data_IF_403880541950
#
_entry.id   IF_403880541950
#
_cell.length_a   1.000
_cell.length_b   1.000
_cell.length_c   1.000
_cell.angle_alpha   90.00
_cell.angle_beta   90.00
_cell.angle_gamma   90.00
#
_symmetry.space_group_name_H-M   'P 1'
#
loop_
_entity.id
_entity.type
_entity.pdbx_description
1 polymer ?
#
# COMPACT_ATOMS: atom_id res chain seq x y z
N UNK A 1 37.69 47.27 42.51
CA UNK A 1 38.62 47.96 42.30
C UNK A 1 38.52 48.35 40.71
N UNK A 2 37.58 49.22 39.90
CA UNK A 2 38.11 51.19 40.79
C UNK A 2 38.32 51.74 39.19
N UNK A 3 37.90 51.99 38.40
CA UNK A 3 37.86 53.61 37.91
C UNK A 3 38.56 54.22 37.25
N UNK A 4 38.79 55.35 36.24
CA UNK A 4 37.43 55.26 35.21
C UNK A 4 38.30 55.92 34.16
N UNK A 5 37.18 57.19 33.28
CA UNK A 5 36.78 56.44 31.94
C UNK A 5 36.65 57.79 31.22
N UNK A 6 35.73 58.12 30.37
CA UNK A 6 35.32 59.42 29.60
C UNK A 6 35.86 59.92 28.58
N UNK A 7 35.51 60.69 27.36
CA UNK A 7 34.21 61.20 26.93
C UNK A 7 33.91 60.58 25.33
N UNK A 8 32.76 60.42 25.18
CA UNK A 8 31.61 61.19 24.99
C UNK A 8 31.77 62.11 23.66
N UNK A 9 30.89 62.45 22.31
CA UNK A 9 29.68 62.61 22.62
C UNK A 9 29.18 61.78 20.99
N UNK A 10 28.14 61.43 20.75
CA UNK A 10 26.92 61.76 20.46
C UNK A 10 26.15 62.62 19.05
N UNK A 11 25.61 62.80 17.85
CA UNK A 11 24.12 61.92 17.92
C UNK A 11 23.54 62.59 16.58
N UNK A 12 22.50 61.82 15.85
CA UNK A 12 21.63 61.17 16.09
C UNK A 12 20.28 60.67 15.05
N UNK A 13 19.41 60.12 15.09
CA UNK A 13 17.74 60.06 14.77
C UNK A 13 17.25 59.83 12.99
N UNK A 14 16.43 58.75 13.22
CA UNK A 14 15.89 58.31 11.86
C UNK A 14 14.77 59.27 11.87
N UNK A 15 13.67 59.49 10.89
CA UNK A 15 13.53 59.00 9.33
C UNK A 15 12.67 59.82 8.65
N UNK A 16 12.61 58.96 6.92
CA UNK A 16 11.06 59.21 6.21
C UNK A 16 11.37 58.98 4.71
N UNK A 17 10.56 58.41 3.87
CA UNK A 17 10.10 58.29 3.42
C UNK A 17 9.38 59.49 2.42
N UNK A 18 9.40 59.47 0.86
CA UNK A 18 8.34 58.53 0.21
C UNK A 18 8.74 58.75 -1.60
N UNK A 19 8.32 57.66 -1.83
CA UNK A 19 7.55 57.54 -3.35
C UNK A 19 9.14 57.89 -4.18
N UNK A 20 9.14 57.06 -5.69
CA UNK A 20 8.21 56.49 -6.76
C UNK A 20 8.95 55.04 -7.61
N UNK A 21 7.34 55.05 -7.92
CA UNK A 21 6.99 53.44 -8.12
C UNK A 21 7.01 53.23 -9.82
N UNK A 22 7.87 51.90 -10.19
CA UNK A 22 7.84 51.37 -11.75
C UNK A 22 7.07 49.51 -11.24
N UNK A 23 5.25 49.61 -11.95
CA UNK A 23 4.82 48.08 -11.85
C UNK A 23 5.43 47.75 -12.77
N UNK A 24 6.18 46.39 -12.29
CA UNK A 24 5.91 45.18 -13.03
C UNK A 24 4.75 44.48 -12.24
N UNK A 25 3.88 43.53 -13.09
CA UNK A 25 3.07 43.43 -12.72
C UNK A 25 3.06 41.18 -12.87
N UNK A 26 3.82 40.73 -12.20
CA UNK A 26 3.39 39.56 -12.44
C UNK A 26 2.58 38.65 -11.85
N UNK A 27 1.57 38.17 -13.06
CA UNK A 27 0.89 38.02 -12.64
C UNK A 27 0.48 35.92 -11.84
N UNK A 28 0.45 35.72 -11.04
CA UNK A 28 0.38 34.61 -10.50
C UNK A 28 -1.64 33.79 -10.86
N UNK A 29 -0.86 33.13 -12.29
CA UNK A 29 -2.23 32.33 -12.32
C UNK A 29 -2.41 31.39 -12.12
N UNK A 30 -2.57 31.18 -10.59
CA UNK A 30 -3.43 30.21 -9.92
C UNK A 30 -4.23 29.17 -10.45
N UNK A 31 -4.32 28.08 -10.83
CA UNK A 31 -5.78 27.32 -11.31
C UNK A 31 -7.02 27.31 -10.54
N UNK A 32 -8.21 27.22 -11.27
CA UNK A 32 -9.17 27.31 -10.63
C UNK A 32 -9.47 26.21 -10.57
N UNK A 33 -9.37 25.21 -10.88
CA UNK A 33 -8.90 23.47 -10.18
C UNK A 33 -7.95 23.69 -9.19
N UNK A 34 -7.09 23.93 -8.84
CA UNK A 34 -6.00 24.23 -7.38
C UNK A 34 -7.00 25.02 -6.37
N UNK A 35 -7.76 26.10 -6.71
CA UNK A 35 -8.32 26.59 -5.69
C UNK A 35 -9.49 25.73 -5.25
N UNK A 36 -10.37 24.84 -6.53
CA UNK A 36 -11.10 24.10 -6.16
C UNK A 36 -11.00 22.98 -5.34
N UNK A 37 -9.55 22.62 -5.44
CA UNK A 37 -8.78 21.55 -4.64
C UNK A 37 -8.69 21.97 -3.18
N UNK A 38 -8.20 22.80 -3.25
CA UNK A 38 -7.59 23.52 -1.79
C UNK A 38 -8.79 23.50 -0.67
N UNK A 39 -10.33 23.88 -1.66
CA UNK A 39 -11.47 24.31 -1.21
C UNK A 39 -11.91 23.08 -0.57
N UNK A 40 -11.98 22.17 -1.47
CA UNK A 40 -12.85 20.87 -1.35
C UNK A 40 -11.84 19.76 -0.16
N UNK A 41 -10.34 20.21 0.24
CA UNK A 41 -9.58 19.64 1.03
C UNK A 41 -10.39 20.45 2.50
N UNK A 42 -10.23 21.50 2.37
CA UNK A 42 -10.64 22.06 4.16
C UNK A 42 -11.91 21.55 4.16
N UNK A 43 -13.10 21.81 3.06
CA UNK A 43 -14.62 20.92 3.68
C UNK A 43 -14.01 19.40 4.14
N UNK A 44 -13.40 18.88 3.65
CA UNK A 44 -13.11 17.57 4.22
C UNK A 44 -12.57 17.16 4.98
N UNK A 45 -11.51 17.98 5.81
CA UNK A 45 -10.94 18.05 6.85
C UNK A 45 -12.06 18.79 7.78
N UNK A 46 -12.68 19.80 8.00
CA UNK A 46 -13.98 20.09 8.66
C UNK A 46 -14.79 18.59 8.75
N UNK A 47 -15.35 17.80 8.34
CA UNK A 47 -16.18 16.84 8.40
C UNK A 47 -15.26 15.36 8.90
N UNK A 48 -13.66 15.40 8.97
CA UNK A 48 -13.16 14.21 9.45
C UNK A 48 -13.58 14.97 10.99
N UNK A 49 -12.84 15.90 11.57
CA UNK A 49 -12.97 16.74 12.82
C UNK A 49 -14.15 16.27 13.28
N UNK A 50 -15.38 16.27 12.82
CA UNK A 50 -16.68 16.36 13.49
C UNK A 50 -17.13 14.65 13.43
N UNK A 51 -16.62 13.93 12.89
CA UNK A 51 -17.11 12.17 12.57
C UNK A 51 -16.05 11.36 13.63
N UNK A 52 -14.44 11.88 14.20
CA UNK A 52 -13.76 11.75 14.96
C UNK A 52 -13.98 11.77 15.84
N UNK A 53 -14.24 13.16 16.70
CA UNK A 53 -15.45 13.34 17.77
C UNK A 53 -16.51 12.49 18.39
N UNK A 54 -17.46 12.06 17.39
CA UNK A 54 -18.68 10.84 17.06
C UNK A 54 -18.07 9.35 17.76
N UNK A 55 -16.61 9.06 17.10
CA UNK A 55 -16.52 7.77 17.42
C UNK A 55 -16.07 7.55 18.57
N UNK A 56 -14.87 8.82 19.21
CA UNK A 56 -14.77 8.67 20.71
C UNK A 56 -15.74 8.89 21.99
N UNK A 57 -16.84 9.27 21.68
CA UNK A 57 -18.08 9.09 22.73
C UNK A 57 -18.88 7.94 22.49
N UNK A 58 -18.48 7.21 21.48
CA UNK A 58 -19.12 5.46 21.35
C UNK A 58 -18.23 5.06 22.14
N UNK A 59 -16.86 4.89 21.90
CA UNK A 59 -15.75 4.61 23.17
C UNK A 59 -15.92 4.23 24.42
N UNK A 60 -16.29 5.62 24.85
CA UNK A 60 -16.57 5.84 26.42
C UNK A 60 -17.62 4.72 27.16
N UNK A 61 -18.52 4.24 26.30
CA UNK A 61 -19.67 3.87 26.64
C UNK A 61 -19.14 2.25 26.47
N UNK A 62 -17.97 1.57 25.92
CA UNK A 62 -17.38 0.30 25.94
C UNK A 62 -16.83 -0.09 27.07
N UNK A 63 -16.64 0.88 28.00
CA UNK A 63 -15.24 0.48 28.93
C UNK A 63 -16.17 0.39 29.88
N UNK A 64 -17.21 0.19 30.15
CA UNK A 64 -18.20 -0.36 31.32
C UNK A 64 -18.32 -2.02 30.87
N UNK A 65 -18.81 -2.44 29.77
CA UNK A 65 -19.02 -3.67 29.55
C UNK A 65 -17.45 -4.89 29.74
N UNK A 66 -16.34 -4.55 29.30
CA UNK A 66 -14.94 -5.02 29.38
C UNK A 66 -14.55 -5.29 31.15
N UNK A 67 -15.75 -6.17 32.26
CA UNK A 67 -15.01 -6.15 33.36
C UNK A 67 -15.12 -7.73 33.78
N UNK A 68 -15.75 -8.43 32.49
CA UNK A 68 -15.96 -9.76 32.82
C UNK A 68 -15.55 -10.95 31.06
N UNK A 69 -15.32 -11.92 31.67
CA UNK A 69 -14.75 -13.26 30.82
C UNK A 69 -13.24 -12.83 29.96
N UNK A 70 -12.50 -13.56 30.87
CA UNK A 70 -11.21 -13.92 30.86
C UNK A 70 -11.15 -15.49 30.07
N UNK A 71 -10.03 -15.46 29.41
CA UNK A 71 -9.79 -17.22 28.55
C UNK A 71 -10.83 -17.61 27.91
N UNK A 72 -9.85 -17.99 26.96
CA UNK A 72 -9.52 -19.18 26.28
C UNK A 72 -9.03 -19.14 24.98
N UNK A 73 -8.23 -19.97 24.47
CA UNK A 73 -7.46 -20.09 23.52
C UNK A 73 -7.49 -20.93 22.39
N UNK A 74 -7.06 -21.21 21.33
CA UNK A 74 -6.58 -21.77 19.93
C UNK A 74 -7.04 -22.23 18.91
N UNK A 75 -7.16 -21.71 17.59
CA UNK A 75 -7.10 -22.59 16.77
C UNK A 75 -6.71 -21.60 15.51
N UNK A 76 -6.10 -22.26 14.47
CA UNK A 76 -5.59 -21.47 13.13
C UNK A 76 -5.94 -22.36 12.11
N UNK A 77 -6.82 -21.65 11.20
CA UNK A 77 -7.20 -22.16 9.97
C UNK A 77 -6.41 -22.24 8.97
N UNK A 78 -5.90 -23.24 7.75
CA UNK A 78 -4.91 -23.40 6.74
C UNK A 78 -6.04 -23.22 5.67
N UNK A 79 -5.12 -22.21 4.97
CA UNK A 79 -5.95 -21.69 3.66
C UNK A 79 -5.18 -22.64 2.64
N UNK A 80 -5.65 -22.69 1.39
CA UNK A 80 -5.32 -23.63 0.49
C UNK A 80 -5.28 -23.30 -0.70
N UNK A 81 -4.49 -23.21 -1.69
CA UNK A 81 -3.54 -23.94 -2.82
C UNK A 81 -4.79 -23.47 -4.36
N UNK A 82 -5.36 -22.20 -4.15
CA UNK A 82 -6.27 -22.05 -5.28
C UNK A 82 -5.31 -20.64 -6.34
N UNK A 83 -3.65 -21.14 -5.93
CA UNK A 83 -3.20 -19.01 -6.51
C UNK A 83 -3.44 -19.11 -8.06
N UNK A 84 -3.31 -20.13 -8.96
CA UNK A 84 -3.25 -20.57 -10.14
C UNK A 84 -4.77 -21.04 -11.47
N UNK A 85 -5.91 -21.27 -10.43
CA UNK A 85 -6.91 -21.45 -11.20
C UNK A 85 -8.09 -20.55 -10.66
N UNK A 86 -8.78 -20.54 -12.14
CA UNK A 86 -9.59 -19.18 -12.08
C UNK A 86 -9.42 -17.43 -11.94
N UNK A 87 -8.91 -17.17 -13.41
CA UNK A 87 -9.28 -16.00 -14.17
C UNK A 87 -10.08 -16.61 -15.27
N UNK A 88 -11.38 -16.59 -15.21
CA UNK A 88 -12.76 -16.24 -16.16
C UNK A 88 -13.05 -15.13 -16.65
N UNK A 89 -12.68 -14.30 -17.49
CA UNK A 89 -13.01 -13.62 -18.17
C UNK A 89 -14.63 -13.76 -18.49
N UNK A 90 -15.41 -13.15 -18.47
CA UNK A 90 -16.63 -13.45 -17.76
C UNK A 90 -17.52 -12.15 -18.48
N UNK A 91 -17.64 -11.90 -19.81
CA UNK A 91 -18.49 -11.22 -20.10
C UNK A 91 -19.83 -11.51 -20.49
N UNK A 92 -20.61 -11.50 -19.00
CA UNK A 92 -22.18 -12.01 -18.73
C UNK A 92 -22.93 -10.68 -18.59
N UNK A 93 -23.93 -10.64 -18.87
CA UNK A 93 -24.96 -9.87 -19.01
C UNK A 93 -25.51 -9.66 -17.14
N UNK A 94 -25.95 -7.75 -17.20
CA UNK A 94 -25.58 -7.52 -15.79
C UNK A 94 -26.25 -8.10 -14.87
N UNK A 95 -25.65 -9.02 -13.93
CA UNK A 95 -26.44 -9.62 -13.02
C UNK A 95 -26.53 -8.81 -12.12
N UNK A 96 -28.06 -9.09 -11.23
CA UNK A 96 -28.24 -7.99 -10.08
C UNK A 96 -27.84 -8.85 -9.20
N UNK A 97 -26.61 -8.09 -8.76
CA UNK A 97 -26.27 -8.08 -7.33
C UNK A 97 -27.34 -8.37 -5.82
N UNK A 98 -27.58 -9.28 -5.32
CA UNK A 98 -28.87 -9.19 -4.70
C UNK A 98 -28.26 -9.29 -3.25
N UNK A 99 -28.18 -8.06 -3.00
CA UNK A 99 -27.86 -7.52 -1.68
C UNK A 99 -28.80 -7.80 -0.36
N UNK A 100 -27.95 -7.94 0.81
CA UNK A 100 -29.12 -8.28 1.91
C UNK A 100 -29.65 -6.88 2.46
N UNK A 101 -30.19 -6.42 2.75
CA UNK A 101 -31.00 -5.23 2.98
C UNK A 101 -30.36 -4.48 4.61
N UNK A 102 -29.69 -5.51 4.86
CA UNK A 102 -28.45 -4.16 6.07
C UNK A 102 -27.71 -3.62 5.44
N UNK A 103 -26.94 -4.48 4.55
CA UNK A 103 -26.00 -3.94 3.86
C UNK A 103 -26.15 -2.93 2.85
N UNK A 104 -27.49 -3.07 2.45
CA UNK A 104 -28.22 -1.91 1.67
C UNK A 104 -28.42 -0.54 2.37
N UNK A 105 -28.92 -1.10 3.56
CA UNK A 105 -29.40 0.66 4.40
C UNK A 105 -28.08 0.93 4.79
N UNK A 106 -26.67 0.43 4.71
CA UNK A 106 -25.48 0.70 5.44
C UNK A 106 -25.42 1.62 4.26
N UNK A 107 -25.35 0.81 2.93
CA UNK A 107 -24.28 2.00 1.35
C UNK A 107 -25.26 2.95 1.52
N UNK A 108 -27.01 2.91 1.57
CA UNK A 108 -27.42 4.45 1.18
C UNK A 108 -27.40 5.08 2.32
N UNK A 109 -27.01 5.05 3.40
CA UNK A 109 -26.88 6.11 4.52
C UNK A 109 -25.76 6.88 4.47
N UNK A 110 -24.90 5.80 3.68
CA UNK A 110 -23.40 6.46 3.56
C UNK A 110 -23.24 7.11 1.13
N UNK A 111 -24.71 7.06 0.94
CA UNK A 111 -24.91 7.68 -0.49
C UNK A 111 -23.48 6.88 -1.42
N UNK A 112 -23.67 5.61 -1.25
CA UNK A 112 -22.72 4.44 -2.15
C UNK A 112 -23.83 3.43 -2.63
N UNK A 113 -23.99 2.95 -4.07
CA UNK A 113 -24.58 2.00 -4.45
C UNK A 113 -23.05 0.87 -5.25
N UNK A 114 -23.53 -0.52 -4.67
CA UNK A 114 -23.00 -1.40 -5.36
C UNK A 114 -23.24 -1.60 -7.24
N UNK A 115 -22.36 -1.88 -7.90
CA UNK A 115 -22.44 -1.51 -9.52
C UNK A 115 -22.01 -3.12 -9.92
N UNK A 116 -21.06 -4.06 -9.86
CA UNK A 116 -20.33 -4.95 -10.34
C UNK A 116 -19.57 -5.32 -9.77
N UNK A 117 -18.95 -7.19 -9.01
CA UNK A 117 -18.64 -8.07 -8.04
C UNK A 117 -17.21 -7.93 -8.63
N UNK A 118 -16.23 -7.54 -8.62
CA UNK A 118 -14.72 -7.34 -8.60
C UNK A 118 -14.17 -8.59 -8.45
N UNK A 119 -14.35 -9.31 -7.06
CA UNK A 119 -14.07 -10.20 -6.39
C UNK A 119 -14.40 -11.01 -5.21
N UNK A 120 -14.24 -12.15 -5.04
CA UNK A 120 -14.22 -13.25 -3.73
C UNK A 120 -13.28 -13.24 -2.97
N UNK A 121 -12.83 -13.25 -1.93
CA UNK A 121 -11.80 -13.95 -1.24
C UNK A 121 -12.48 -14.69 -0.22
N UNK A 122 -11.57 -15.28 1.09
CA UNK A 122 -11.80 -16.11 2.08
C UNK A 122 -12.64 -15.48 3.46
N UNK A 123 -12.47 -14.25 3.33
CA UNK A 123 -12.73 -13.58 4.48
C UNK A 123 -14.42 -12.54 4.01
N UNK A 124 -14.80 -12.04 2.51
CA UNK A 124 -15.46 -11.38 2.67
C UNK A 124 -15.06 -10.95 0.68
N UNK A 125 -16.05 -10.13 0.34
CA UNK A 125 -16.32 -9.88 -1.02
C UNK A 125 -15.77 -8.18 -1.87
N UNK A 126 -15.24 -8.16 -2.65
CA UNK A 126 -14.74 -6.75 -3.66
C UNK A 126 -15.71 -6.40 -4.39
N UNK A 127 -16.57 -5.27 -4.50
CA UNK A 127 -17.41 -4.83 -5.63
C UNK A 127 -16.93 -3.46 -6.06
N UNK A 128 -17.21 -3.25 -7.38
CA UNK A 128 -16.63 -1.76 -8.11
C UNK A 128 -18.38 -1.49 -7.27
N UNK A 129 -18.54 0.14 -6.84
CA UNK A 129 -19.30 0.75 -6.81
C UNK A 129 -19.01 2.34 -6.99
N UNK A 130 -20.04 3.07 -6.54
CA UNK A 130 -20.41 4.50 -7.07
C UNK A 130 -20.48 5.07 -6.02
N UNK A 131 -19.78 6.19 -6.12
CA UNK A 131 -20.33 7.51 -4.55
C UNK A 131 -21.45 8.60 -5.34
N UNK A 132 -22.82 8.48 -4.93
CA UNK A 132 -24.36 8.57 -5.28
C UNK A 132 -23.80 10.05 -5.47
N UNK A 133 -23.37 11.01 -5.31
CA UNK A 133 -22.72 12.58 -4.87
C UNK A 133 -21.94 13.00 -6.23
N UNK A 134 -20.87 12.39 -6.08
CA UNK A 134 -20.11 13.30 -7.48
C UNK A 134 -20.44 11.79 -8.29
N UNK A 135 -20.53 10.83 -8.45
CA UNK A 135 -19.99 9.53 -9.79
C UNK A 135 -19.35 9.13 -9.47
N UNK A 136 -18.55 9.66 -8.58
CA UNK A 136 -17.33 8.79 -8.86
C UNK A 136 -17.30 7.26 -7.97
N UNK A 137 -16.55 6.41 -9.19
CA UNK A 137 -16.26 4.78 -9.14
C UNK A 137 -15.31 4.68 -7.84
N UNK A 138 -15.87 3.38 -7.14
CA UNK A 138 -14.66 3.23 -5.94
C UNK A 138 -15.12 2.02 -5.96
N UNK A 139 -14.17 1.42 -5.26
CA UNK A 139 -14.06 -0.37 -5.04
C UNK A 139 -14.65 -0.43 -3.07
N UNK A 140 -15.52 -0.89 -3.11
CA UNK A 140 -16.21 -1.53 -1.88
C UNK A 140 -15.90 -3.01 -1.30
N UNK A 141 -14.78 -3.04 -0.24
CA UNK A 141 -14.38 -4.09 0.34
C UNK A 141 -15.43 -4.83 1.26
N UNK A 142 -16.40 -5.81 1.18
CA UNK A 142 -17.17 -6.29 2.48
C UNK A 142 -16.78 -7.70 3.02
N UNK A 143 -16.16 -7.81 4.36
CA UNK A 143 -15.85 -8.39 5.31
C UNK A 143 -16.73 -9.11 5.83
N UNK A 144 -16.37 -10.11 6.19
CA UNK A 144 -17.55 -11.03 7.57
C UNK A 144 -16.51 -11.01 8.54
N UNK A 145 -16.79 -9.94 9.47
CA UNK A 145 -15.83 -10.19 10.76
C UNK A 145 -16.13 -10.84 12.00
N UNK A 146 -17.96 -11.61 12.08
CA UNK A 146 -17.93 -13.09 12.60
C UNK A 146 -17.02 -13.82 12.64
N UNK A 147 -16.75 -14.54 11.11
CA UNK A 147 -15.83 -15.47 11.25
C UNK A 147 -14.21 -15.47 11.49
N UNK A 148 -14.03 -14.34 12.10
CA UNK A 148 -12.68 -13.63 12.18
C UNK A 148 -12.38 -14.19 13.11
N UNK A 149 -10.72 -14.38 13.45
CA UNK A 149 -10.42 -14.99 14.92
C UNK A 149 -10.08 -13.35 15.76
N UNK A 150 -10.03 -13.29 16.97
CA UNK A 150 -9.63 -12.32 17.79
C UNK A 150 -8.33 -11.43 17.38
N UNK A 151 -7.70 -11.96 17.31
CA UNK A 151 -6.49 -11.72 16.67
C UNK A 151 -6.17 -10.30 15.10
N UNK A 152 -7.71 -11.29 14.61
CA UNK A 152 -7.35 -10.73 13.07
C UNK A 152 -8.91 -9.61 13.50
N UNK A 153 -9.31 -9.24 14.27
CA UNK A 153 -10.39 -8.57 15.03
C UNK A 153 -9.46 -7.71 15.37
N UNK A 154 -8.58 -7.76 15.73
CA UNK A 154 -7.27 -6.60 16.66
C UNK A 154 -6.95 -6.01 15.98
N UNK A 155 -6.81 -6.22 14.55
CA UNK A 155 -6.46 -5.63 13.47
C UNK A 155 -6.72 -4.50 12.85
N UNK A 156 -8.38 -4.70 13.37
CA UNK A 156 -9.04 -3.70 12.78
C UNK A 156 -9.33 -2.70 14.17
N UNK A 157 -8.28 -2.69 14.41
CA UNK A 157 -8.58 -1.45 15.48
C UNK A 157 -8.35 -0.41 15.30
N UNK A 158 -8.87 1.30 15.82
CA UNK A 158 -9.15 2.40 15.29
C UNK A 158 -8.10 3.30 14.89
N UNK A 159 -6.70 2.56 16.03
CA UNK A 159 -5.79 3.29 15.62
C UNK A 159 -4.74 2.98 14.00
N UNK A 160 -4.73 1.53 14.02
CA UNK A 160 -4.26 0.86 12.50
C UNK A 160 -5.12 1.44 11.93
N UNK A 161 -6.18 1.19 11.90
CA UNK A 161 -7.23 1.97 10.59
C UNK A 161 -7.31 3.57 10.65
N UNK A 162 -7.07 4.27 11.46
CA UNK A 162 -6.54 5.63 11.52
C UNK A 162 -5.42 6.05 10.70
N UNK A 163 -4.70 5.28 10.80
CA UNK A 163 -3.42 5.13 9.64
C UNK A 163 -3.56 5.32 8.70
N UNK A 164 -3.89 4.09 8.12
CA UNK A 164 -4.70 3.66 6.47
C UNK A 164 -5.84 5.22 5.90
N UNK A 165 -6.54 5.64 6.59
CA UNK A 165 -7.39 6.30 6.71
C UNK A 165 -6.67 7.77 6.05
N UNK A 166 -5.64 8.27 7.24
CA UNK A 166 -5.17 9.06 6.98
C UNK A 166 -3.75 9.11 5.71
N UNK A 167 -3.37 7.59 5.67
CA UNK A 167 -2.20 7.47 4.59
C UNK A 167 -2.51 8.54 2.90
N UNK A 168 -1.79 8.98 2.59
CA UNK A 168 -1.94 10.11 0.99
C UNK A 168 -0.33 9.69 0.43
N UNK A 169 -0.58 8.89 -0.14
CA UNK A 169 0.33 8.15 -1.38
C UNK A 169 -0.17 8.10 -2.79
N UNK A 170 0.25 8.26 -3.56
CA UNK A 170 0.12 7.86 -5.54
C UNK A 170 0.19 6.53 -5.70
N UNK A 171 1.41 5.64 -5.39
CA UNK A 171 1.12 3.84 -5.17
C UNK A 171 0.89 3.31 -3.77
N UNK A 172 -0.28 3.79 -3.27
CA UNK A 172 -0.81 2.84 -2.00
C UNK A 172 -2.33 3.64 -2.50
N UNK A 173 -3.23 2.27 -2.36
CA UNK A 173 -4.95 2.43 -2.54
C UNK A 173 -5.46 3.57 -1.80
N UNK A 174 -6.21 4.47 -1.85
CA UNK A 174 -6.88 5.68 -1.12
C UNK A 174 -7.62 5.14 -0.23
N UNK A 175 -8.18 4.53 1.10
CA UNK A 175 -9.27 4.37 1.66
C UNK A 175 -9.62 5.56 1.77
N UNK A 176 -10.83 6.00 1.51
CA UNK A 176 -11.74 7.08 1.59
C UNK A 176 -12.80 7.13 3.17
N UNK A 177 -13.23 6.07 3.50
CA UNK A 177 -14.47 5.35 4.69
C UNK A 177 -14.03 4.23 5.19
N UNK A 178 -14.09 4.31 6.46
CA UNK A 178 -14.17 2.75 7.06
C UNK A 178 -15.42 2.50 7.79
N UNK A 179 -16.48 1.36 7.92
CA UNK A 179 -17.83 1.34 8.79
C UNK A 179 -17.68 -0.20 8.92
N UNK A 180 -18.18 -0.15 10.36
CA UNK A 180 -18.04 -1.28 10.50
C UNK A 180 -19.59 -1.35 11.34
N UNK A 181 -20.34 -2.06 10.76
CA UNK A 181 -22.23 -2.81 11.39
C UNK A 181 -21.86 -4.09 11.05
N UNK A 182 -23.14 -4.25 11.75
CA UNK A 182 -23.98 -6.09 11.68
C UNK A 182 -22.88 -6.58 11.62
N UNK A 183 -22.05 -6.69 12.39
CA UNK A 183 -20.98 -8.03 11.88
C UNK A 183 -19.53 -7.97 10.92
N UNK A 184 -20.03 -6.90 9.92
CA UNK A 184 -19.44 -6.58 8.91
C UNK A 184 -18.44 -5.68 8.74
N UNK A 185 -17.34 -5.51 7.90
CA UNK A 185 -16.23 -4.36 7.92
C UNK A 185 -16.80 -3.90 6.59
N UNK A 186 -16.89 -2.37 6.37
CA UNK A 186 -17.51 -1.87 4.73
C UNK A 186 -15.81 -0.72 4.60
N UNK A 187 -14.91 -1.40 3.60
CA UNK A 187 -13.76 -0.11 3.39
C UNK A 187 -14.14 0.21 1.78
N UNK A 188 -14.58 1.72 1.92
CA UNK A 188 -14.33 2.80 1.00
C UNK A 188 -13.01 2.95 0.39
N UNK A 189 -12.82 2.87 -1.12
CA UNK A 189 -11.42 2.93 -1.43
C UNK A 189 -11.07 2.86 -2.74
N UNK A 190 -10.37 3.65 -3.42
CA UNK A 190 -9.96 4.21 -4.92
C UNK A 190 -10.03 2.62 -5.62
N UNK A 191 -11.03 2.90 -6.51
CA UNK A 191 -11.59 2.08 -7.71
C UNK A 191 -9.96 1.92 -8.88
N UNK A 192 -9.25 0.73 -8.52
CA UNK A 192 -7.94 0.68 -9.96
C UNK A 192 -8.21 -0.17 -11.30
N UNK A 193 -8.90 0.40 -12.56
CA UNK A 193 -9.62 0.55 -13.31
C UNK A 193 -9.05 -1.04 -14.21
N UNK A 194 -7.92 -0.93 -14.27
CA UNK A 194 -6.44 -1.96 -14.69
C UNK A 194 -6.78 -3.42 -14.16
N UNK A 195 -7.13 -3.65 -12.99
CA UNK A 195 -7.17 -5.18 -12.29
C UNK A 195 -5.62 -5.22 -11.50
N UNK A 196 -5.41 -6.28 -11.18
CA UNK A 196 -4.41 -6.81 -10.32
C UNK A 196 -3.10 -6.76 -11.77
N UNK A 197 -1.54 -6.55 -10.65
CA UNK A 197 -0.51 -7.45 -11.55
C UNK A 197 -1.04 -8.83 -12.09
N UNK A 198 -1.21 -10.03 -11.12
CA UNK A 198 -1.79 -11.10 -11.60
C UNK A 198 -2.83 -11.25 -12.70
N UNK A 199 -3.41 -10.21 -12.97
CA UNK A 199 -4.23 -10.99 -14.09
C UNK A 199 -3.59 -10.11 -15.25
N UNK A 200 -2.33 -8.89 -15.15
CA UNK A 200 -1.42 -8.71 -16.25
C UNK A 200 -0.75 -9.76 -16.88
N UNK A 201 0.27 -10.46 -15.57
CA UNK A 201 0.85 -11.64 -15.89
C UNK A 201 0.73 -12.36 -16.23
N UNK A 202 -1.02 -13.00 -15.94
CA UNK A 202 -1.48 -14.11 -16.59
C UNK A 202 -1.68 -13.78 -17.99
N UNK A 203 -2.10 -12.19 -18.21
CA UNK A 203 -2.42 -11.67 -19.44
C UNK A 203 -1.43 -11.97 -20.66
N UNK A 204 -0.27 -11.48 -19.94
CA UNK A 204 0.59 -10.97 -20.82
C UNK A 204 2.41 -11.43 -20.75
N UNK A 205 2.15 -12.36 -19.75
CA UNK A 205 3.51 -12.76 -19.11
C UNK A 205 4.17 -12.24 -18.87
N UNK A 206 5.63 -12.47 -18.62
CA UNK A 206 6.80 -11.49 -18.54
C UNK A 206 6.88 -10.40 -19.18
N UNK A 207 6.95 -9.18 -17.87
CA UNK A 207 7.18 -7.92 -18.06
C UNK A 207 8.62 -7.24 -19.06
N UNK A 208 8.88 -6.62 -19.64
CA UNK A 208 10.12 -6.05 -20.42
C UNK A 208 10.65 -4.73 -19.32
N UNK A 209 11.73 -5.55 -19.16
CA UNK A 209 12.91 -4.50 -17.68
C UNK A 209 12.42 -3.32 -17.35
N UNK A 210 12.40 -2.26 -18.54
CA UNK A 210 11.80 -1.48 -18.33
C UNK A 210 10.12 -1.04 -17.62
N UNK A 211 9.28 -1.80 -18.17
CA UNK A 211 7.89 -1.64 -17.76
C UNK A 211 8.33 -2.31 -16.00
N UNK A 212 9.29 -3.35 -15.99
CA UNK A 212 8.95 -3.81 -14.70
C UNK A 212 10.10 -2.76 -13.50
N UNK A 213 10.91 -2.35 -14.10
CA UNK A 213 11.71 -0.83 -13.58
C UNK A 213 10.74 0.40 -13.07
N UNK A 214 9.43 0.94 -13.66
CA UNK A 214 8.69 1.91 -13.44
C UNK A 214 7.62 1.67 -12.21
N UNK A 215 7.14 0.06 -12.30
CA UNK A 215 6.45 -0.42 -11.88
C UNK A 215 7.08 -0.38 -10.23
N UNK A 216 8.52 -0.96 -10.41
CA UNK A 216 8.95 -1.61 -9.05
C UNK A 216 9.65 -0.21 -8.27
N UNK A 217 10.03 0.48 -8.84
CA UNK A 217 10.34 2.15 -8.69
C UNK A 217 9.08 2.90 -7.50
N UNK A 218 7.37 2.79 -8.33
CA UNK A 218 6.39 2.96 -8.09
C UNK A 218 6.28 2.30 -6.29
N UNK A 219 6.30 0.81 -6.51
CA UNK A 219 6.12 -0.22 -5.29
C UNK A 219 7.45 0.31 -4.01
N UNK A 220 8.45 0.69 -4.25
CA UNK A 220 9.67 1.19 -3.67
C UNK A 220 9.45 2.39 -2.97
N UNK A 221 8.45 3.42 -3.76
CA UNK A 221 8.44 4.66 -2.83
C UNK A 221 7.05 4.61 -1.87
N UNK A 222 6.22 3.54 -2.33
CA UNK A 222 4.81 3.18 -1.59
C UNK A 222 5.09 2.60 -0.14
N UNK A 223 6.22 1.27 -0.80
CA UNK A 223 7.23 0.47 1.16
C UNK A 223 7.72 1.72 1.60
N UNK A 224 7.89 2.41 0.94
CA UNK A 224 9.72 3.69 1.73
C UNK A 224 8.26 4.32 2.35
N UNK A 225 7.48 5.01 2.08
CA UNK A 225 6.00 5.43 2.81
C UNK A 225 5.48 5.15 3.65
N UNK A 226 5.18 3.67 3.53
CA UNK A 226 4.66 2.46 4.90
C UNK A 226 5.46 2.33 5.81
N UNK A 227 6.73 2.11 5.45
CA UNK A 227 7.76 1.87 6.60
C UNK A 227 8.32 2.81 7.79
N UNK A 228 8.46 4.28 7.11
CA UNK A 228 8.77 5.79 7.83
C UNK A 228 7.55 6.55 8.02
N UNK A 229 7.08 6.91 7.23
CA UNK A 229 5.55 7.72 7.75
C UNK A 229 4.51 7.21 8.31
N UNK A 230 4.04 5.69 7.91
CA UNK A 230 3.00 5.37 8.65
C UNK A 230 3.91 4.26 9.71
N UNK A 231 4.84 4.48 9.92
CA UNK A 231 5.82 3.09 10.59
C UNK A 231 5.12 1.70 11.05
N UNK A 232 4.73 0.88 9.60
CA UNK A 232 3.98 -0.27 10.00
C UNK A 232 4.61 -0.95 8.81
N UNK A 233 4.62 -2.38 8.49
CA UNK A 233 4.68 -3.26 7.53
C UNK A 233 3.35 -3.97 6.90
N UNK A 234 3.75 -4.09 5.53
CA UNK A 234 2.31 -4.95 4.88
C UNK A 234 2.17 -5.84 4.94
N UNK A 235 3.01 -7.23 5.55
CA UNK A 235 3.22 -8.83 5.37
C UNK A 235 2.21 -9.39 4.48
N UNK A 236 1.88 -8.93 3.23
CA UNK A 236 1.00 -9.88 2.26
C UNK A 236 1.51 -8.60 0.92
N UNK A 237 2.98 -8.52 0.34
CA UNK A 237 3.06 -7.85 -0.58
C UNK A 237 3.15 -9.23 -1.68
N UNK A 238 1.97 -8.87 -2.72
CA UNK A 238 2.03 -9.79 -3.89
C UNK A 238 1.31 -9.42 -4.98
N UNK A 239 1.42 -9.79 -6.27
CA UNK A 239 0.69 -9.15 -7.32
C UNK A 239 -0.62 -9.24 -7.46
N UNK A 240 -1.32 -10.10 -6.61
CA UNK A 240 -2.94 -10.14 -6.51
C UNK A 240 -3.18 -8.40 -5.30
N UNK A 241 -2.52 -7.96 -4.75
CA UNK A 241 -2.42 -7.10 -3.78
C UNK A 241 -1.88 -5.72 -4.59
N UNK A 242 -0.94 -5.73 -5.41
CA UNK A 242 -1.12 -4.87 -6.25
C UNK A 242 -1.64 -4.27 -7.58
N UNK A 243 -2.65 -3.26 -7.53
CA UNK A 243 -3.45 -2.73 -8.57
C UNK A 243 -3.16 -1.93 -9.73
N UNK A 244 -3.68 -1.74 -11.03
CA UNK A 244 -3.30 -1.08 -11.99
C UNK A 244 -4.51 0.48 -11.87
N UNK A 245 -3.80 1.27 -12.09
CA UNK A 245 -4.66 2.91 -12.19
C UNK A 245 -5.20 2.84 -13.16
N UNK A 246 -5.85 3.86 -13.74
CA UNK A 246 -6.43 3.99 -15.12
C UNK A 246 -5.22 4.30 -16.46
N UNK A 247 -3.81 4.84 -15.51
CA UNK A 247 -3.19 5.50 -16.72
C UNK A 247 -2.21 4.10 -16.30
N UNK A 248 -2.22 2.98 -16.15
CA UNK A 248 -1.26 1.43 -15.58
C UNK A 248 -0.24 1.84 -14.78
N UNK A 249 -0.21 2.78 -13.65
CA UNK A 249 0.76 3.03 -12.31
C UNK A 249 0.09 2.15 -11.69
N UNK A 250 1.49 1.27 -10.76
CA UNK A 250 0.88 0.44 -9.33
C UNK A 250 0.44 1.14 -8.68
N UNK A 251 -0.83 0.50 -7.90
CA UNK A 251 -0.83 1.27 -6.43
C UNK A 251 -1.42 -0.11 -5.40
N UNK A 252 0.11 -0.25 -4.34
CA UNK A 252 -0.60 -1.13 -3.09
C UNK A 252 -2.16 -1.14 -2.54
N UNK A 253 -2.24 -2.41 -2.29
CA UNK A 253 -3.21 -2.52 -1.49
C UNK A 253 -3.88 -3.49 -0.32
N UNK A 254 -4.43 -3.89 0.37
CA UNK A 254 -5.17 -4.73 1.30
C UNK A 254 -3.85 -5.05 2.42
N UNK A 255 -4.48 -4.29 3.28
CA UNK A 255 -3.55 -3.72 4.55
C UNK A 255 -4.65 -5.04 5.80
N UNK A 256 -4.82 -5.79 5.51
CA UNK A 256 -5.54 -6.86 6.25
C UNK A 256 -4.32 -7.85 7.21
N UNK A 257 -3.07 -7.49 6.66
CA UNK A 257 -2.01 -8.39 7.14
C UNK A 257 -1.06 -7.38 8.01
N UNK A 258 -1.30 -5.85 7.77
CA UNK A 258 -0.70 -4.87 8.19
C UNK A 258 -0.34 -5.19 9.64
N UNK A 259 0.80 -4.22 9.80
CA UNK A 259 1.15 -3.97 11.84
C UNK A 259 2.00 -2.95 12.27
N UNK A 260 1.44 -2.24 12.78
CA UNK A 260 2.22 -1.08 13.52
C UNK A 260 3.72 -1.81 14.09
N UNK A 261 4.55 -1.22 13.95
CA UNK A 261 6.21 -1.05 13.96
C UNK A 261 6.36 -0.68 15.56
N UNK A 262 6.43 -1.08 16.46
CA UNK A 262 6.69 -0.92 17.89
C UNK A 262 8.37 -1.23 17.93
N UNK A 263 9.15 -0.06 18.57
CA UNK A 263 10.20 0.00 19.06
C UNK A 263 10.79 -0.88 20.56
N UNK A 264 11.72 -1.38 20.72
CA UNK A 264 11.74 -2.05 21.81
C UNK A 264 13.01 -1.34 22.41
N UNK A 265 12.65 -0.42 23.67
CA UNK A 265 13.64 0.28 24.23
C UNK A 265 15.35 -0.41 24.49
N UNK A 266 14.56 -1.48 24.92
CA UNK A 266 15.40 -2.24 26.07
C UNK A 266 16.04 -3.50 25.10
N UNK A 267 15.79 -3.42 24.18
CA UNK A 267 16.81 -4.07 22.99
C UNK A 267 17.62 -3.30 22.23
N UNK A 268 17.21 -2.06 22.13
CA UNK A 268 17.42 -0.79 21.07
C UNK A 268 17.07 -1.23 19.74
N UNK A 269 15.89 -1.73 19.29
CA UNK A 269 16.21 -2.32 18.08
C UNK A 269 14.33 -2.51 18.03
N UNK A 270 14.10 -2.55 16.70
CA UNK A 270 12.23 -2.94 16.06
C UNK A 270 11.85 -4.24 17.04
N UNK A 271 10.39 -4.82 17.34
CA UNK A 271 9.91 -5.90 17.74
C UNK A 271 9.91 -6.25 16.90
N UNK A 272 10.73 -7.71 16.65
CA UNK A 272 10.23 -8.88 15.90
C UNK A 272 8.90 -9.30 15.79
N UNK A 273 8.14 -10.17 14.95
CA UNK A 273 6.85 -10.78 14.67
C UNK A 273 7.26 -11.95 14.81
N UNK A 274 6.31 -13.18 15.65
CA UNK A 274 5.92 -14.58 15.29
C UNK A 274 5.05 -15.06 14.83
N UNK A 275 4.11 -14.09 14.28
CA UNK A 275 2.99 -13.87 13.69
C UNK A 275 3.26 -14.43 12.33
N UNK A 276 2.64 -15.99 12.17
CA UNK A 276 2.97 -16.38 10.35
C UNK A 276 1.57 -15.62 10.14
N UNK A 277 1.74 -14.98 8.76
CA UNK A 277 0.77 -14.75 8.03
C UNK A 277 1.54 -13.94 6.61
N UNK A 278 0.85 -14.08 5.49
CA UNK A 278 0.79 -13.23 3.90
C UNK A 278 0.57 -14.83 2.98
N UNK A 279 1.02 -14.59 2.23
CA UNK A 279 0.85 -15.72 1.14
C UNK A 279 2.11 -16.50 0.75
N UNK A 280 2.35 -17.79 0.96
CA UNK A 280 3.01 -18.75 0.61
C UNK A 280 4.34 -18.35 -0.23
N UNK A 281 4.65 -18.11 -1.49
CA UNK A 281 5.47 -18.07 -2.38
C UNK A 281 6.09 -16.87 -2.37
N UNK A 282 5.55 -15.81 -1.36
CA UNK A 282 6.22 -14.52 -0.88
C UNK A 282 6.92 -14.81 0.62
N UNK A 283 6.57 -15.83 1.52
CA UNK A 283 8.03 -15.95 2.30
C UNK A 283 9.17 -16.16 2.45
N UNK A 284 9.55 -14.91 3.60
CA UNK A 284 10.91 -15.30 3.74
C UNK A 284 11.46 -15.95 3.74
N UNK A 285 12.43 -17.07 4.48
CA UNK A 285 13.36 -17.86 5.14
C UNK A 285 12.94 -18.00 6.31
N UNK A 286 13.39 -16.96 7.78
CA UNK A 286 12.42 -16.51 8.87
C UNK A 286 10.99 -17.59 8.93
N UNK A 287 10.34 -17.07 8.00
CA UNK A 287 8.74 -16.98 8.08
C UNK A 287 8.56 -18.58 7.95
N UNK A 288 9.09 -18.75 6.77
CA UNK A 288 9.06 -20.49 6.44
C UNK A 288 9.53 -21.25 7.50
N UNK A 289 10.85 -21.17 8.02
CA UNK A 289 11.45 -21.38 9.43
C UNK A 289 10.50 -21.29 10.85
N UNK A 290 9.26 -20.22 10.97
CA UNK A 290 8.62 -20.25 11.59
C UNK A 290 8.84 -19.46 13.30
N UNK A 291 10.15 -18.98 12.53
CA UNK A 291 10.90 -17.86 13.56
C UNK A 291 10.33 -16.19 13.34
N UNK A 292 10.57 -15.77 14.46
CA UNK A 292 10.25 -14.65 14.92
C UNK A 292 11.10 -13.55 14.24
N UNK A 293 10.75 -13.09 12.98
CA UNK A 293 11.33 -12.37 12.07
C UNK A 293 10.83 -10.75 12.22
N UNK A 294 12.03 -10.01 11.61
CA UNK A 294 11.94 -8.32 11.20
C UNK A 294 10.76 -8.22 10.35
N UNK A 295 9.90 -7.63 10.33
CA UNK A 295 8.51 -7.26 9.50
C UNK A 295 8.71 -6.46 8.20
N UNK A 296 9.56 -5.76 8.18
CA UNK A 296 9.97 -4.92 7.15
C UNK A 296 10.52 -5.43 5.98
N UNK A 297 11.89 -6.32 7.11
CA UNK A 297 12.98 -7.46 6.16
C UNK A 297 12.04 -8.27 5.18
N UNK A 298 11.00 -8.54 5.61
CA UNK A 298 9.89 -9.36 4.97
C UNK A 298 9.28 -9.08 3.96
N UNK A 299 8.42 -7.94 4.18
CA UNK A 299 8.12 -6.64 3.17
C UNK A 299 9.08 -6.81 1.92
N UNK A 300 10.52 -6.73 2.00
CA UNK A 300 11.55 -6.58 1.24
C UNK A 300 11.48 -7.51 0.45
N UNK A 301 11.38 -8.67 1.32
CA UNK A 301 11.75 -9.96 0.73
C UNK A 301 10.64 -10.02 -0.23
N UNK A 302 9.46 -10.27 -0.24
CA UNK A 302 8.59 -10.10 -0.90
C UNK A 302 8.17 -9.51 -1.85
N UNK A 303 8.83 -7.88 -1.87
CA UNK A 303 8.83 -7.37 -3.23
C UNK A 303 10.26 -7.80 -4.34
N UNK A 304 11.21 -8.96 -3.60
CA UNK A 304 12.33 -9.20 -4.48
C UNK A 304 11.50 -10.40 -5.27
N UNK A 305 10.69 -11.33 -4.44
CA UNK A 305 10.18 -12.69 -5.59
C UNK A 305 8.78 -11.59 -6.63
N UNK A 306 8.22 -10.69 -6.36
CA UNK A 306 7.14 -9.84 -7.26
C UNK A 306 8.56 -9.30 -8.15
N UNK A 307 9.70 -8.63 -8.05
CA UNK A 307 10.25 -8.45 -9.08
C UNK A 307 11.26 -9.51 -9.87
N UNK A 308 11.68 -10.79 -9.24
CA UNK A 308 11.66 -11.87 -10.19
C UNK A 308 10.37 -12.51 -10.82
N UNK A 309 9.61 -12.73 -9.95
CA UNK A 309 8.24 -12.79 -11.09
C UNK A 309 7.40 -11.75 -12.53
N UNK A 310 8.07 -10.73 -11.93
CA UNK A 310 7.72 -9.18 -12.94
C UNK A 310 8.78 -9.62 -14.01
N UNK A 311 9.99 -10.21 -14.23
CA UNK A 311 11.11 -9.88 -15.30
C UNK A 311 11.39 -11.61 -15.45
N UNK A 312 10.41 -12.60 -14.77
CA UNK A 312 11.15 -13.75 -15.64
C UNK A 312 9.19 -15.00 -15.42
N UNK A 313 8.37 -14.22 -15.29
CA UNK A 313 7.07 -14.59 -15.69
C UNK A 313 6.81 -15.93 -14.58
N UNK A 314 7.84 -16.40 -13.42
CA UNK A 314 7.57 -17.82 -12.75
C UNK A 314 8.68 -17.22 -11.17
N UNK A 315 7.76 -18.28 -10.16
CA UNK A 315 8.57 -17.59 -8.81
C UNK A 315 10.27 -18.02 -8.76
N UNK A 316 10.79 -17.69 -8.05
CA UNK A 316 12.15 -17.60 -7.59
C UNK A 316 12.50 -19.18 -7.12
N UNK A 317 11.64 -19.54 -6.45
CA UNK A 317 11.55 -20.69 -5.52
C UNK A 317 10.06 -22.02 -6.13
N UNK A 318 10.50 -23.04 -5.47
CA UNK A 318 9.56 -24.43 -5.63
C UNK A 318 9.02 -23.54 -4.15
N UNK A 319 7.96 -23.57 -4.35
CA UNK A 319 6.73 -22.98 -3.41
C UNK A 319 6.26 -24.20 -2.37
N UNK A 320 5.50 -25.61 -3.67
CA UNK A 320 4.48 -26.28 -3.46
C UNK A 320 5.34 -27.11 -1.95
N UNK A 321 6.31 -27.46 -1.73
CA UNK A 321 7.19 -28.31 -0.80
C UNK A 321 8.04 -26.93 0.03
N UNK A 322 7.49 -26.30 1.53
CA UNK A 322 8.42 -25.18 2.38
C UNK A 322 9.65 -26.03 2.37
N UNK A 323 10.12 -27.55 2.86
CA UNK A 323 11.47 -27.73 2.49
C UNK A 323 12.15 -27.21 1.78
N UNK A 324 11.31 -27.77 0.42
CA UNK A 324 12.26 -27.76 -0.52
C UNK A 324 12.44 -26.22 -0.85
N UNK A 325 11.60 -25.35 -0.91
CA UNK A 325 11.72 -24.00 -0.79
C UNK A 325 12.64 -23.39 0.21
N UNK A 326 12.86 -24.06 1.44
CA UNK A 326 13.72 -23.18 2.49
C UNK A 326 14.64 -23.59 1.98
N UNK A 327 15.33 -24.97 1.21
CA UNK A 327 16.60 -25.48 0.85
C UNK A 327 16.85 -24.79 -0.59
N UNK A 328 16.00 -24.60 -1.06
CA UNK A 328 16.40 -23.28 -2.55
C UNK A 328 17.01 -21.77 -1.52
N UNK A 329 16.05 -21.35 -1.01
CA UNK A 329 15.98 -20.21 -0.17
C UNK A 329 17.56 -19.49 -0.23
N UNK A 330 17.70 -20.77 0.99
CA UNK A 330 18.70 -20.93 1.87
C UNK A 330 20.10 -21.05 1.20
N UNK A 331 20.12 -21.74 -0.25
CA UNK A 331 21.09 -22.22 -1.10
C UNK A 331 21.50 -20.87 -2.06
N UNK A 332 21.82 -19.81 -1.48
CA UNK A 332 22.22 -18.67 -1.70
C UNK A 332 23.33 -17.99 -2.96
N UNK A 333 24.63 -18.60 -2.92
CA UNK A 333 25.37 -19.22 -4.92
C UNK A 333 24.44 -19.71 -5.41
N UNK A 334 23.51 -20.80 -5.27
CA UNK A 334 23.03 -21.93 -6.26
C UNK A 334 22.29 -20.37 -7.19
N UNK A 335 21.45 -19.91 -6.01
CA UNK A 335 20.08 -18.59 -6.31
C UNK A 335 20.44 -18.02 -7.31
N UNK A 336 22.42 -17.11 -6.80
CA UNK A 336 22.62 -16.25 -7.66
C UNK A 336 23.44 -16.92 -9.19
N UNK A 337 23.96 -18.25 -9.14
CA UNK A 337 24.06 -18.81 -10.33
C UNK A 337 23.04 -18.90 -11.20
N UNK A 338 21.66 -19.01 -10.71
CA UNK A 338 20.92 -19.44 -11.56
C UNK A 338 20.03 -18.35 -11.90
N UNK A 339 19.98 -16.67 -11.27
CA UNK A 339 19.32 -15.73 -11.91
C UNK A 339 20.56 -15.09 -13.17
N UNK A 340 22.05 -15.31 -12.52
CA UNK A 340 22.89 -14.70 -13.55
C UNK A 340 22.74 -15.53 -14.97
N UNK A 341 21.95 -16.01 -14.97
CA UNK A 341 21.52 -16.84 -16.46
C UNK A 341 20.61 -16.34 -17.21
N UNK A 342 19.81 -15.53 -16.54
CA UNK A 342 18.41 -15.16 -17.43
C UNK A 342 18.99 -14.08 -18.07
N UNK A 343 17.57 -13.50 -19.71
CA UNK A 343 17.97 -12.66 -19.83
C UNK A 343 17.93 -11.03 -19.68
N UNK A 344 18.45 -10.59 -18.74
CA UNK A 344 17.75 -9.42 -17.53
C UNK A 344 19.73 -9.06 -17.51
N UNK A 345 19.54 -7.47 -17.44
CA UNK A 345 21.19 -6.83 -16.46
C UNK A 345 21.42 -7.02 -15.36
N UNK A 346 22.56 -7.08 -15.70
CA UNK A 346 23.44 -7.34 -14.43
C UNK A 346 22.99 -6.76 -12.85
N UNK A 347 22.78 -5.39 -13.31
CA UNK A 347 22.06 -4.56 -11.85
C UNK A 347 20.55 -4.98 -11.52
N UNK A 348 19.86 -5.56 -12.78
CA UNK A 348 18.63 -6.14 -12.06
C UNK A 348 18.88 -7.55 -11.07
N UNK A 349 19.66 -7.67 -11.49
CA UNK A 349 20.73 -9.28 -11.44
C UNK A 349 20.79 -9.01 -9.98
N UNK A 350 21.66 -8.21 -9.46
CA UNK A 350 22.83 -7.27 -8.44
C UNK A 350 21.55 -7.03 -7.40
N UNK A 351 20.23 -6.07 -7.99
CA UNK A 351 19.57 -6.03 -7.15
C UNK A 351 18.56 -6.85 -6.37
N UNK A 352 18.06 -8.11 -7.58
CA UNK A 352 17.51 -8.98 -7.33
C UNK A 352 18.20 -10.20 -6.16
N UNK A 353 19.39 -9.89 -6.22
CA UNK A 353 20.46 -11.37 -5.56
C UNK A 353 20.40 -10.16 -3.88
N UNK A 354 20.62 -8.75 -3.76
CA UNK A 354 20.22 -8.07 -2.44
C UNK A 354 18.98 -8.18 -1.94
N UNK A 355 18.28 -8.16 -2.72
CA UNK A 355 16.99 -8.19 -1.96
C UNK A 355 16.46 -9.50 -1.18
N UNK A 356 16.78 -10.44 -1.95
CA UNK A 356 16.64 -12.17 -1.38
C UNK A 356 18.02 -12.62 -1.26
N UNK A 357 18.81 -11.71 -0.56
CA UNK A 357 19.63 -12.45 0.50
C UNK A 357 18.91 -13.22 1.74
N UNK A 358 19.09 -14.27 2.17
CA UNK A 358 18.20 -15.16 2.95
C UNK A 358 18.93 -14.98 4.51
N UNK A 359 19.85 -14.40 4.74
CA UNK A 359 20.34 -13.17 5.97
C UNK A 359 19.05 -12.12 6.02
N UNK A 360 18.66 -11.86 7.20
CA UNK A 360 18.08 -11.09 7.48
C UNK A 360 18.32 -9.29 7.85
N UNK A 361 20.13 -9.72 8.41
CA UNK A 361 20.56 -8.93 8.61
C UNK A 361 21.72 -7.83 7.47
N UNK A 362 22.04 -9.20 6.64
CA UNK A 362 22.89 -8.38 5.37
C UNK A 362 21.74 -8.19 4.19
N UNK A 363 20.71 -8.46 4.16
CA UNK A 363 19.60 -8.24 3.30
C UNK A 363 19.14 -7.06 2.76
N UNK A 364 19.12 -6.51 2.02
CA UNK A 364 19.12 -5.12 1.40
C UNK A 364 17.88 -4.40 2.57
N UNK A 365 17.88 -3.05 2.94
CA UNK A 365 16.28 -2.00 3.07
C UNK A 365 15.73 -1.30 2.09
N UNK A 366 14.32 -1.01 2.27
CA UNK A 366 13.76 -0.39 1.22
C UNK A 366 14.53 0.92 0.81
N UNK A 367 15.13 1.74 1.69
CA UNK A 367 16.17 2.83 1.56
C UNK A 367 17.47 2.69 0.64
N UNK A 368 17.70 1.72 0.52
CA UNK A 368 18.78 1.27 0.13
C UNK A 368 18.45 0.63 -1.22
N UNK A 369 17.44 0.12 -1.49
CA UNK A 369 16.77 -0.33 -2.61
C UNK A 369 16.67 0.85 -3.68
N UNK A 370 15.94 1.93 -3.19
CA UNK A 370 15.35 3.14 -3.41
C UNK A 370 17.10 3.93 -4.12
N UNK A 371 17.55 4.18 -3.93
CA UNK A 371 19.06 4.12 -4.31
C UNK A 371 20.05 3.21 -4.84
N UNK A 372 19.40 2.48 -5.06
CA UNK A 372 20.10 0.81 -6.59
C UNK A 372 20.13 1.76 -7.76
N UNK A 373 21.03 1.23 -8.45
CA UNK A 373 21.55 1.68 -9.70
C UNK A 373 20.34 1.26 -10.43
N UNK A 374 19.96 0.08 -10.46
CA UNK A 374 18.95 -0.49 -11.24
C UNK A 374 17.77 0.59 -11.77
N UNK A 375 17.78 1.41 -10.52
CA UNK A 375 16.03 2.22 -10.13
C UNK A 375 16.88 3.46 -10.83
N UNK A 376 17.80 4.00 -10.47
CA UNK A 376 18.49 5.21 -10.94
C UNK A 376 18.67 5.55 -12.68
N UNK A 377 19.12 3.96 -13.15
CA UNK A 377 18.84 4.02 -14.86
C UNK A 377 17.59 4.38 -15.34
N UNK A 378 17.51 5.66 -15.14
CA UNK A 378 16.31 6.41 -16.37
C UNK A 378 16.91 6.39 -17.88
N UNK A 379 16.08 5.53 -18.35
CA UNK A 379 16.35 5.51 -19.42
C UNK A 379 15.46 6.38 -19.98
N UNK A 380 15.33 7.24 -21.39
CA UNK A 380 14.74 8.11 -22.16
C UNK A 380 13.29 6.66 -22.54
N UNK A 381 13.83 5.86 -22.57
CA UNK A 381 12.71 4.38 -23.10
C UNK A 381 11.58 4.38 -21.80
N UNK A 382 11.74 4.42 -20.20
CA UNK A 382 10.63 4.42 -19.35
C UNK A 382 9.78 5.10 -19.91
N UNK A 383 9.40 6.50 -19.99
CA UNK A 383 8.48 7.09 -20.14
C UNK A 383 8.05 6.95 -21.84
N UNK A 384 8.84 6.43 -22.26
CA UNK A 384 8.24 5.66 -23.62
C UNK A 384 6.95 4.21 -23.48
N UNK A 385 7.75 3.15 -22.52
CA UNK A 385 7.15 1.79 -22.34
C UNK A 385 5.87 2.29 -21.46
N UNK A 386 5.72 3.32 -20.78
CA UNK A 386 4.38 3.99 -20.14
C UNK A 386 3.23 4.26 -21.08
N UNK A 387 3.72 5.06 -22.06
CA UNK A 387 3.21 5.94 -23.41
C UNK A 387 2.56 4.53 -24.27
N UNK A 388 3.37 3.98 -24.28
CA UNK A 388 3.11 2.76 -25.25
C UNK A 388 2.02 1.46 -24.61
N UNK A 389 1.78 1.64 -23.69
CA UNK A 389 1.15 0.50 -23.16
C UNK A 389 0.08 1.00 -22.76
N UNK A 390 -0.12 2.25 -22.53
CA UNK A 390 -1.61 3.13 -22.75
C UNK A 390 -2.10 3.29 -23.72
N UNK A 391 -1.21 3.57 -24.95
CA UNK A 391 -1.64 3.53 -26.06
C UNK A 391 -1.99 2.08 -26.92
N UNK A 392 -1.57 0.70 -26.53
CA UNK A 392 -1.59 -0.30 -26.88
C UNK A 392 -2.88 -1.16 -26.61
N UNK A 393 -3.58 -0.01 -24.88
CA UNK A 393 -4.44 -0.80 -24.04
C UNK A 393 -5.90 -0.57 -24.45
N UNK A 394 -5.21 0.99 -25.12
CA UNK A 394 -6.72 1.63 -24.83
C UNK A 394 -6.54 2.61 -26.64
N UNK A 395 -7.25 1.16 -27.39
CA UNK A 395 -6.87 1.75 -28.70
C UNK A 395 -8.04 2.60 -29.76
N UNK A 396 -8.53 3.38 -28.83
CA UNK A 396 -9.54 4.80 -29.15
C UNK A 396 -9.37 5.46 -28.63
N UNK A 397 -8.93 6.84 -28.57
CA UNK A 397 -10.20 7.85 -29.60
C UNK A 397 -8.98 8.50 -30.58
N UNK A 398 -9.50 7.47 -31.58
CA UNK A 398 -9.09 8.52 -33.19
C UNK A 398 -10.25 8.31 -33.92
N UNK A 399 -10.96 8.78 -33.87
CA UNK A 399 -12.47 9.31 -35.01
C UNK A 399 -12.35 10.50 -35.81
#
# INVERSE_FOLDING_TARGET
MSDDSINKRSSGNKPFREFSRSNVRKSSKTSLTEIRFNNLSRQIRANTRKQSQSLLKQYAEIREDERHISQQSGKFLSLSDDSFKTAKTSNNPKQVIEIDSKTQAVLDRKNYRLLEKLSQGSFGEVYKGEFKIDHRLVAIKILDISKMSMKFKERYVARELKALIECRHLNVVQIYDIIRSNNRLYIFMEYCSNGTLTMFIKKFGACSESLARIWFRQLVDALLYIHTELKMAHRDIKFDNVLLDEKFNVKLTDFGFAKELAWNDNKQQLELTATICGTEPFMCPQLVQRRPYNPMKADVWAMGVLLFGLLNGRFPFNWADPSLMLKEQTNYPKFIRSVSKNTISEEANDLIAKILDPDEQTRITVLEISKHLWLKSISNDDSRTLKTLISKMNPITKS
#
